data_IF_273467086311
#
_entry.id   IF_273467086311
#
_cell.length_a   1.000
_cell.length_b   1.000
_cell.length_c   1.000
_cell.angle_alpha   90.00
_cell.angle_beta   90.00
_cell.angle_gamma   90.00
#
_symmetry.space_group_name_H-M   'P 1'
#
loop_
_entity.id
_entity.type
_entity.pdbx_description
1 polymer ?
#
# COMPACT_ATOMS: atom_id res chain seq x y z
N UNK A 1 -19.74 2.58 -5.49
CA UNK A 1 -18.99 1.72 -5.52
C UNK A 1 -19.54 1.46 -3.84
N UNK A 2 -19.11 -0.14 -3.97
CA UNK A 2 -19.73 -0.85 -2.94
C UNK A 2 -18.01 -1.40 -2.72
N UNK A 3 -18.02 -1.33 -1.03
CA UNK A 3 -16.44 -1.92 -0.63
C UNK A 3 -15.26 -0.70 -0.52
N UNK A 4 -14.02 -1.32 -0.72
CA UNK A 4 -12.94 -0.38 -0.52
C UNK A 4 -12.89 0.61 -1.22
N UNK A 5 -13.35 0.23 -2.80
CA UNK A 5 -13.42 1.65 -3.24
C UNK A 5 -14.61 2.36 -3.23
N UNK A 6 -15.62 2.24 -2.56
CA UNK A 6 -16.60 3.68 -1.53
C UNK A 6 -15.78 4.35 -1.06
N UNK A 7 -14.62 4.04 -0.55
CA UNK A 7 -13.80 4.97 0.13
C UNK A 7 -13.11 6.26 -0.38
N UNK A 8 -12.21 5.81 -1.55
CA UNK A 8 -11.28 6.38 -1.87
C UNK A 8 -12.22 8.22 -2.54
N UNK A 9 -10.61 8.69 -2.34
CA UNK A 9 -11.49 10.19 -2.83
C UNK A 9 -11.52 9.75 -4.51
N UNK A 10 -12.59 10.62 -4.70
CA UNK A 10 -13.36 11.09 -6.28
C UNK A 10 -12.25 10.93 -7.02
N UNK A 11 -11.21 11.87 -7.23
CA UNK A 11 -10.39 11.83 -8.66
C UNK A 11 -8.58 11.03 -8.01
N UNK A 12 -8.90 10.36 -7.43
CA UNK A 12 -7.57 8.88 -7.21
C UNK A 12 -9.20 7.86 -7.57
N UNK A 13 -9.93 7.51 -7.40
CA UNK A 13 -11.19 6.52 -8.23
C UNK A 13 -10.90 6.79 -9.64
N UNK A 14 -11.06 8.41 -10.08
CA UNK A 14 -10.91 8.95 -11.32
C UNK A 14 -9.40 8.07 -11.85
N UNK A 15 -8.88 8.37 -11.91
CA UNK A 15 -7.09 7.79 -11.96
C UNK A 15 -7.76 6.62 -12.06
N UNK A 16 -7.68 5.97 -10.56
CA UNK A 16 -7.80 4.70 -11.17
C UNK A 16 -8.21 3.44 -11.84
N UNK A 17 -9.61 3.85 -12.43
CA UNK A 17 -10.34 3.57 -13.24
C UNK A 17 -10.15 3.88 -14.83
N UNK A 18 -9.16 4.77 -14.77
CA UNK A 18 -8.80 5.29 -16.18
C UNK A 18 -7.28 4.96 -16.73
N UNK A 19 -6.59 4.61 -15.33
CA UNK A 19 -5.10 4.14 -15.93
C UNK A 19 -4.98 2.05 -15.77
N UNK A 20 -6.28 1.91 -14.84
CA UNK A 20 -6.23 0.23 -14.42
C UNK A 20 -6.81 -0.16 -15.69
N UNK A 21 -7.24 0.53 -16.86
CA UNK A 21 -7.86 -0.39 -17.93
C UNK A 21 -6.94 0.05 -19.16
N UNK A 22 -6.89 -0.73 -20.27
CA UNK A 22 -6.17 -0.80 -21.06
C UNK A 22 -7.08 -0.75 -22.90
N UNK A 23 -7.30 0.16 -23.81
CA UNK A 23 -8.02 -0.84 -25.13
C UNK A 23 -7.64 -2.41 -25.48
N UNK A 24 -8.70 -3.18 -25.14
CA UNK A 24 -8.30 -4.43 -25.92
C UNK A 24 -7.72 -4.02 -28.04
N UNK A 25 -6.63 -4.52 -28.04
CA UNK A 25 -6.10 -4.62 -29.32
C UNK A 25 -6.25 -5.56 -30.17
N UNK A 26 -7.20 -6.94 -29.31
CA UNK A 26 -7.40 -8.33 -30.27
C UNK A 26 -9.45 -7.82 -30.39
N UNK A 27 -9.93 -6.84 -29.72
CA UNK A 27 -11.16 -6.88 -30.03
C UNK A 27 -11.71 -5.82 -29.46
N UNK A 28 -13.32 -5.49 -29.13
CA UNK A 28 -14.16 -4.52 -28.56
C UNK A 28 -14.11 -4.44 -26.83
N UNK A 29 -13.88 -3.65 -26.83
CA UNK A 29 -13.92 -3.03 -25.26
C UNK A 29 -12.26 -3.13 -24.28
N UNK A 30 -11.98 -3.80 -23.30
CA UNK A 30 -11.18 -3.26 -22.31
C UNK A 30 -10.44 -4.30 -21.57
N UNK A 31 -9.02 -4.82 -21.21
CA UNK A 31 -7.99 -5.58 -20.37
C UNK A 31 -7.74 -4.93 -19.21
N UNK A 32 -7.64 -5.42 -18.29
CA UNK A 32 -6.90 -5.01 -16.91
C UNK A 32 -6.01 -4.97 -17.61
N UNK A 33 -5.29 -3.16 -17.35
CA UNK A 33 -3.50 -2.72 -17.15
C UNK A 33 -2.52 -3.59 -16.38
N UNK A 34 -3.04 -4.04 -15.91
CA UNK A 34 -2.07 -5.55 -14.46
C UNK A 34 -3.35 -7.08 -15.13
N UNK A 35 -2.36 -7.88 -16.43
CA UNK A 35 -2.48 -9.34 -16.74
C UNK A 35 -2.58 -10.02 -15.07
N UNK A 36 -3.98 -10.62 -15.26
CA UNK A 36 -4.43 -11.61 -14.22
C UNK A 36 -2.98 -12.39 -13.49
N UNK A 37 -2.79 -12.76 -14.36
CA UNK A 37 -1.33 -13.64 -13.96
C UNK A 37 -0.23 -13.21 -13.31
N UNK A 38 0.19 -11.57 -13.82
CA UNK A 38 0.95 -10.85 -13.08
C UNK A 38 0.96 -10.71 -11.96
N UNK A 39 -0.50 -10.12 -11.35
CA UNK A 39 -0.64 -9.83 -10.34
C UNK A 39 -0.96 -11.16 -9.52
N UNK A 40 -0.95 -12.36 -9.73
CA UNK A 40 -1.47 -13.46 -9.07
C UNK A 40 0.28 -13.81 -8.67
N UNK A 41 0.82 -13.89 -9.32
CA UNK A 41 2.67 -14.14 -9.37
C UNK A 41 2.95 -13.08 -8.06
N UNK A 42 2.69 -11.82 -7.80
CA UNK A 42 3.42 -10.69 -6.68
C UNK A 42 2.59 -11.43 -5.63
N UNK A 43 1.35 -12.08 -5.48
CA UNK A 43 0.75 -12.32 -4.23
C UNK A 43 1.82 -13.83 -3.76
N UNK A 44 2.04 -14.44 -5.08
CA UNK A 44 2.97 -15.92 -4.49
C UNK A 44 4.17 -15.42 -4.22
N UNK A 45 4.81 -14.59 -4.85
CA UNK A 45 6.45 -14.00 -4.29
C UNK A 45 6.18 -13.66 -3.33
N UNK A 46 5.32 -12.71 -2.71
CA UNK A 46 5.54 -11.82 -1.12
C UNK A 46 5.60 -13.22 -0.03
N UNK A 47 5.08 -14.31 -0.03
CA UNK A 47 5.77 -14.93 1.20
C UNK A 47 6.93 -15.99 1.13
N UNK A 48 7.98 -15.28 0.02
CA UNK A 48 9.03 -16.41 -0.07
C UNK A 48 10.76 -16.33 0.03
N UNK A 49 10.42 -14.56 0.52
CA UNK A 49 11.98 -13.84 1.05
C UNK A 49 12.20 -13.59 2.46
N UNK A 50 12.32 -14.67 3.44
CA UNK A 50 12.74 -14.20 4.92
C UNK A 50 14.24 -13.82 4.79
N UNK A 51 15.28 -13.89 4.37
CA UNK A 51 16.27 -13.21 4.10
C UNK A 51 16.29 -11.87 3.81
N UNK A 52 15.16 -11.43 3.36
CA UNK A 52 15.41 -9.79 3.55
C UNK A 52 15.37 -8.91 5.36
N UNK A 53 15.37 -9.93 6.21
CA UNK A 53 14.95 -9.15 7.67
C UNK A 53 16.66 -8.98 7.77
N UNK A 54 17.59 -9.53 7.69
CA UNK A 54 19.04 -9.10 7.58
C UNK A 54 19.18 -7.73 6.85
N UNK A 55 19.10 -7.67 5.73
CA UNK A 55 19.24 -6.54 4.74
C UNK A 55 18.50 -5.40 5.65
N UNK A 56 17.29 -5.65 6.15
CA UNK A 56 16.34 -4.26 6.68
C UNK A 56 17.19 -4.01 8.12
N UNK A 57 17.64 -4.66 8.71
CA UNK A 57 18.64 -4.42 9.56
C UNK A 57 19.60 -3.31 10.06
N UNK A 58 20.17 -4.02 8.83
CA UNK A 58 21.96 -3.13 8.10
C UNK A 58 21.16 -2.02 8.04
N UNK A 59 20.19 -1.50 7.16
CA UNK A 59 19.96 -0.26 6.87
C UNK A 59 20.26 0.57 7.95
N UNK A 60 21.11 2.57 7.56
CA UNK A 60 20.86 3.01 8.27
C UNK A 60 19.80 4.33 7.79
N UNK A 61 19.31 4.35 7.08
CA UNK A 61 18.30 4.88 6.13
C UNK A 61 16.94 5.62 7.40
N UNK A 62 16.51 6.64 6.95
CA UNK A 62 15.23 6.69 8.22
C UNK A 62 14.15 6.08 7.38
N UNK A 63 13.09 5.13 7.73
CA UNK A 63 12.43 4.49 7.20
C UNK A 63 10.97 4.98 7.87
N UNK A 64 9.89 5.70 7.31
CA UNK A 64 8.50 5.63 7.66
C UNK A 64 7.67 4.60 7.07
N UNK A 65 7.05 4.10 8.03
CA UNK A 65 5.74 3.49 7.68
C UNK A 65 4.84 3.75 8.12
N UNK A 66 3.78 3.91 6.99
CA UNK A 66 2.43 3.98 7.27
C UNK A 66 1.54 2.82 6.93
N UNK A 67 0.97 2.50 8.17
CA UNK A 67 0.29 1.42 8.76
C UNK A 67 -1.58 1.84 8.72
N UNK A 68 -2.48 1.02 8.20
CA UNK A 68 -3.42 1.30 8.47
C UNK A 68 -4.00 0.26 9.46
N UNK A 69 -4.86 0.28 9.49
CA UNK A 69 -6.28 -0.74 10.63
C UNK A 69 -5.67 -2.10 10.43
N UNK A 70 -5.56 -2.59 11.87
CA UNK A 70 -5.63 -4.43 11.87
C UNK A 70 -6.49 -5.37 11.60
N UNK A 71 -6.79 -6.31 10.97
CA UNK A 71 -7.30 -7.20 10.88
C UNK A 71 -8.37 -7.64 12.46
N UNK A 72 -9.76 -7.35 11.77
CA UNK A 72 -10.14 -8.02 12.91
C UNK A 72 -10.04 -9.49 13.15
N UNK A 73 -10.20 -9.95 14.31
CA UNK A 73 -10.28 -11.23 15.23
C UNK A 73 -10.70 -12.34 14.19
N UNK A 74 -11.61 -11.71 13.73
CA UNK A 74 -13.04 -12.55 12.96
C UNK A 74 -13.36 -12.40 11.28
N UNK A 75 -11.79 -11.86 10.84
CA UNK A 75 -11.70 -11.44 9.66
C UNK A 75 -11.89 -12.41 8.48
N UNK A 76 -12.93 -12.59 7.26
CA UNK A 76 -12.70 -13.28 6.30
C UNK A 76 -11.46 -13.04 5.71
N UNK A 77 -10.92 -14.29 5.15
CA UNK A 77 -9.27 -14.73 4.47
C UNK A 77 -9.54 -13.72 2.88
N UNK A 78 -11.02 -13.08 2.43
CA UNK A 78 -10.80 -12.46 1.42
C UNK A 78 -11.16 -10.57 1.73
N UNK A 79 -10.90 -10.43 3.40
CA UNK A 79 -10.84 -9.19 3.94
C UNK A 79 -9.69 -8.30 3.36
N UNK A 80 -9.72 -7.82 2.12
CA UNK A 80 -8.43 -6.74 1.77
C UNK A 80 -8.06 -5.42 2.56
N UNK A 81 -9.60 -5.18 3.33
CA UNK A 81 -9.56 -3.74 4.00
C UNK A 81 -8.44 -3.52 5.06
N UNK A 82 -8.02 -4.56 5.67
CA UNK A 82 -7.10 -4.35 6.83
C UNK A 82 -5.39 -4.39 6.15
N UNK A 83 -4.24 -3.48 6.91
CA UNK A 83 -3.15 -3.77 6.53
C UNK A 83 -2.73 -4.79 6.71
N UNK A 84 -1.70 -5.74 5.29
CA UNK A 84 -1.26 -6.86 5.59
C UNK A 84 0.50 -6.61 6.12
N UNK A 85 0.75 -5.57 6.88
CA UNK A 85 2.01 -5.31 7.24
C UNK A 85 2.18 -5.66 8.75
N UNK A 86 3.05 -6.30 8.93
CA UNK A 86 3.14 -6.92 10.08
C UNK A 86 3.10 -5.45 11.12
N UNK A 87 3.04 -5.45 12.77
CA UNK A 87 2.82 -4.47 13.42
C UNK A 87 4.09 -3.97 14.07
N UNK A 88 5.23 -5.10 14.20
CA UNK A 88 6.21 -4.80 14.59
C UNK A 88 7.44 -4.45 13.43
N UNK A 89 7.01 -4.50 12.13
CA UNK A 89 8.02 -4.13 11.10
C UNK A 89 9.18 -2.82 11.36
N UNK A 90 8.39 -2.05 11.93
CA UNK A 90 9.19 -0.55 12.00
C UNK A 90 9.73 -1.04 13.18
N UNK A 91 10.11 -1.58 13.98
CA UNK A 91 11.06 -2.15 14.56
C UNK A 91 12.50 -2.99 14.55
N UNK A 92 12.26 -3.51 13.31
CA UNK A 92 13.33 -4.54 12.38
C UNK A 92 14.10 -2.94 11.91
N UNK A 93 14.17 -2.06 11.22
CA UNK A 93 14.90 -0.92 10.95
C UNK A 93 15.63 0.16 12.78
N UNK A 94 17.02 0.12 12.04
CA UNK A 94 17.85 0.58 13.25
C UNK A 94 16.90 2.36 13.37
N UNK A 95 16.35 2.87 12.27
CA UNK A 95 15.95 4.01 12.32
C UNK A 95 14.60 4.22 11.87
N UNK A 96 13.74 3.14 12.47
CA UNK A 96 12.52 3.06 11.88
C UNK A 96 11.34 3.86 12.56
N UNK A 97 10.50 4.21 12.07
CA UNK A 97 9.10 4.74 13.09
C UNK A 97 7.87 4.03 12.00
N UNK A 98 6.63 4.67 12.91
CA UNK A 98 5.48 3.93 12.58
C UNK A 98 4.28 5.33 12.64
N UNK A 99 3.51 5.29 11.53
CA UNK A 99 2.00 6.01 11.59
C UNK A 99 1.49 4.95 11.53
N UNK A 100 0.19 5.27 12.67
CA UNK A 100 -0.54 4.16 12.77
C UNK A 100 -2.11 4.55 12.23
N UNK A 101 -2.91 4.49 11.31
CA UNK A 101 -4.08 4.89 10.69
C UNK A 101 -5.10 3.77 11.50
N UNK A 102 -5.82 3.83 12.44
CA UNK A 102 -7.13 2.54 12.86
C UNK A 102 -7.86 2.57 12.50
N UNK A 103 -8.98 3.72 11.97
CA UNK A 103 -9.68 3.81 11.03
C UNK A 103 -9.48 4.08 9.68
N UNK A 104 -8.66 3.75 9.09
CA UNK A 104 -7.84 3.90 7.26
C UNK A 104 -8.10 2.21 6.90
N UNK A 105 -7.95 1.80 5.66
CA UNK A 105 -8.30 0.37 4.83
C UNK A 105 -7.02 0.69 4.72
N UNK A 106 -6.38 -0.46 3.97
CA UNK A 106 -4.84 -0.91 3.39
C UNK A 106 -4.40 0.38 2.24
N UNK A 107 -5.82 0.75 1.91
CA UNK A 107 -5.23 1.96 0.41
C UNK A 107 -5.30 3.12 0.86
N UNK A 108 -4.30 3.47 2.07
CA UNK A 108 -4.14 4.66 2.84
C UNK A 108 -3.98 6.32 1.12
N UNK A 109 -3.44 5.50 0.65
CA UNK A 109 -2.89 6.43 -0.58
C UNK A 109 -4.20 7.17 -1.48
N UNK A 110 -5.11 5.99 -1.44
CA UNK A 110 -6.67 6.17 -2.15
C UNK A 110 -8.07 6.93 -1.36
N UNK A 111 -7.63 7.29 -0.23
CA UNK A 111 -8.64 7.30 1.13
C UNK A 111 -8.21 8.87 1.12
N UNK A 112 -6.92 9.00 1.41
CA UNK A 112 -6.61 10.16 2.32
C UNK A 112 -5.12 10.83 1.71
N UNK A 113 -5.35 11.16 0.16
CA UNK A 113 -4.25 11.63 -0.64
C UNK A 113 -3.26 13.19 -0.24
N UNK A 114 -4.50 13.94 -0.17
CA UNK A 114 -3.44 14.63 0.70
C UNK A 114 -3.05 14.99 2.19
N UNK A 115 -3.15 14.13 2.86
CA UNK A 115 -2.68 14.01 4.44
C UNK A 115 -0.81 12.95 4.11
N UNK A 116 -1.26 11.76 3.30
CA UNK A 116 -0.31 11.23 2.45
C UNK A 116 0.51 11.88 2.00
N UNK A 117 0.33 12.81 0.91
CA UNK A 117 1.25 13.88 0.23
C UNK A 117 1.95 14.82 1.53
N UNK A 118 1.32 15.42 2.53
CA UNK A 118 1.90 16.21 3.36
C UNK A 118 2.80 15.37 4.53
N UNK A 119 2.89 14.39 4.66
CA UNK A 119 3.73 13.53 5.68
C UNK A 119 4.97 13.48 4.58
N UNK A 120 4.37 12.87 2.84
CA UNK A 120 5.50 12.79 2.26
C UNK A 120 6.69 13.84 2.31
N UNK A 121 5.73 15.06 1.75
CA UNK A 121 6.70 16.42 2.13
C UNK A 121 7.50 16.89 3.23
N UNK A 122 6.69 16.38 4.87
CA UNK A 122 7.26 16.48 5.48
C UNK A 122 8.80 15.55 5.87
N UNK A 123 8.60 14.29 5.13
CA UNK A 123 9.78 13.86 5.71
C UNK A 123 10.50 13.96 4.47
N UNK A 124 10.85 14.49 2.97
CA UNK A 124 11.29 15.09 2.20
C UNK A 124 12.25 16.15 2.90
N UNK A 125 11.77 17.61 3.46
CA UNK A 125 12.06 18.73 4.22
C UNK A 125 12.96 18.43 5.52
N UNK A 126 12.68 17.23 6.21
CA UNK A 126 13.58 16.98 7.44
C UNK A 126 14.86 16.23 6.70
N UNK A 127 14.61 15.38 5.67
CA UNK A 127 16.28 14.53 5.14
C UNK A 127 16.94 15.74 4.34
N UNK A 128 16.51 16.57 4.16
CA UNK A 128 17.25 18.10 3.47
C UNK A 128 17.87 18.76 4.72
N UNK A 129 17.23 18.97 6.06
CA UNK A 129 18.42 19.19 6.95
C UNK A 129 19.35 18.52 8.07
N UNK A 130 19.17 17.46 7.50
CA UNK A 130 19.34 16.63 8.35
C UNK A 130 21.26 16.22 7.98
#
# INVERSE_FOLDING_TARGET
>A
PKGSFGLFDPEMLMDYCRHGLLPNEKGKGYVLACPPHIEASVYMSSRSNHDIYDAVRSLSLPVLILRAKEPAKDRNAMDFSSSPTWPKLASEFSNGREIYFADKTHFLPMEIPEEITKIIAQEITSAQEA
#
